data_IF_021214272637
#
_entry.id   IF_021214272637
#
_cell.length_a   1.000
_cell.length_b   1.000
_cell.length_c   1.000
_cell.angle_alpha   90.00
_cell.angle_beta   90.00
_cell.angle_gamma   90.00
#
_symmetry.space_group_name_H-M   'P 1'
#
loop_
_entity.id
_entity.type
_entity.pdbx_description
1 polymer ?
#
# COMPACT_ATOMS: atom_id res chain seq x y z
N UNK A 1 -25.09 -13.24 -1.50
CA UNK A 1 -24.54 -14.18 -0.34
C UNK A 1 -22.97 -14.53 -0.62
N UNK A 2 -22.26 -15.46 -1.60
CA UNK A 2 -21.30 -15.77 -0.90
C UNK A 2 -19.88 -14.38 -1.43
N UNK A 3 -20.25 -13.71 -2.21
CA UNK A 3 -19.19 -12.33 -2.43
C UNK A 3 -19.31 -11.30 -1.20
N UNK A 4 -20.38 -11.41 -0.56
CA UNK A 4 -20.37 -10.31 0.73
C UNK A 4 -19.79 -11.13 1.60
N UNK A 5 -19.56 -12.35 1.85
CA UNK A 5 -18.80 -12.96 2.78
C UNK A 5 -17.79 -13.00 2.42
N UNK A 6 -17.27 -12.90 1.55
CA UNK A 6 -15.67 -13.12 0.89
C UNK A 6 -15.24 -11.82 1.47
N UNK A 7 -16.09 -10.84 0.65
CA UNK A 7 -15.64 -9.23 1.13
C UNK A 7 -15.13 -9.05 2.91
N UNK A 8 -16.07 -9.52 3.30
CA UNK A 8 -16.04 -9.02 4.96
C UNK A 8 -15.09 -10.16 5.42
N UNK A 9 -14.50 -11.51 5.30
CA UNK A 9 -13.40 -11.89 5.45
C UNK A 9 -12.18 -11.37 4.69
N UNK A 10 -12.11 -11.14 4.15
CA UNK A 10 -10.99 -10.04 3.64
C UNK A 10 -10.61 -8.91 4.14
N UNK A 11 -11.68 -8.30 4.48
CA UNK A 11 -11.59 -7.06 5.45
C UNK A 11 -11.27 -7.37 6.87
N UNK A 12 -11.69 -8.42 7.68
CA UNK A 12 -11.36 -8.81 8.62
C UNK A 12 -9.74 -9.27 8.80
N UNK A 13 -9.37 -10.05 7.86
CA UNK A 13 -7.68 -10.29 7.56
C UNK A 13 -6.91 -9.26 7.57
N UNK A 14 -7.39 -8.32 6.79
CA UNK A 14 -6.71 -6.96 6.39
C UNK A 14 -6.48 -6.13 7.85
N UNK A 15 -7.61 -5.73 8.50
CA UNK A 15 -7.76 -5.61 10.33
C UNK A 15 -6.94 -6.25 11.37
N UNK A 16 -6.82 -7.67 10.58
CA UNK A 16 -6.01 -8.63 11.73
C UNK A 16 -4.31 -8.51 11.55
N UNK A 17 -4.21 -8.20 10.03
CA UNK A 17 -2.75 -7.77 9.76
C UNK A 17 -2.18 -6.87 10.30
N UNK A 18 -3.18 -5.33 10.01
CA UNK A 18 -2.48 -4.16 11.02
C UNK A 18 -2.24 -4.23 12.23
N UNK A 19 -2.94 -5.24 13.34
CA UNK A 19 -2.34 -5.68 14.46
C UNK A 19 -1.14 -6.53 14.92
N UNK A 20 -1.32 -7.30 13.64
CA UNK A 20 0.06 -8.56 13.76
C UNK A 20 0.43 -8.60 12.17
N UNK A 21 2.03 -7.76 12.07
CA UNK A 21 2.25 -7.75 10.65
C UNK A 21 2.72 -8.96 9.99
N UNK A 22 3.24 -9.99 10.95
CA UNK A 22 3.83 -11.05 10.19
C UNK A 22 2.64 -12.11 9.32
N UNK A 23 1.19 -11.58 9.18
CA UNK A 23 0.13 -12.08 8.82
C UNK A 23 -0.34 -11.35 7.17
N UNK A 24 0.35 -10.76 7.23
CA UNK A 24 0.71 -9.62 5.52
C UNK A 24 0.76 -10.52 4.90
N UNK A 25 1.66 -10.85 4.10
CA UNK A 25 1.45 -12.00 2.75
C UNK A 25 0.01 -12.50 2.80
N UNK A 26 -0.25 -13.83 3.53
CA UNK A 26 -1.22 -14.31 3.60
C UNK A 26 -2.86 -13.07 3.42
N UNK A 27 -2.33 -12.28 4.17
CA UNK A 27 -3.90 -11.25 3.57
C UNK A 27 -4.05 -10.58 2.41
N UNK A 28 -2.67 -10.41 1.84
CA UNK A 28 -2.06 -9.87 0.25
C UNK A 28 -2.24 -10.91 -0.35
N UNK A 29 -2.37 -12.04 -0.11
CA UNK A 29 -3.08 -13.01 -1.22
C UNK A 29 -4.32 -12.65 -1.05
N UNK A 30 -4.52 -13.33 -0.40
CA UNK A 30 -6.45 -13.14 0.19
C UNK A 30 -6.78 -11.91 -0.53
N UNK A 31 -6.51 -10.50 -0.49
CA UNK A 31 -6.88 -9.86 -1.53
C UNK A 31 -6.67 -9.23 -2.70
N UNK A 32 -5.64 -10.01 -2.80
CA UNK A 32 -5.19 -10.65 -4.57
C UNK A 32 -6.21 -10.90 -5.48
N UNK A 33 -6.53 -12.16 -4.93
CA UNK A 33 -7.03 -13.34 -5.42
C UNK A 33 -8.79 -13.05 -5.69
N UNK A 34 -9.43 -11.52 -5.02
CA UNK A 34 -10.12 -11.06 -4.95
C UNK A 34 -10.71 -10.30 -6.16
N UNK A 35 -9.78 -9.48 -6.37
CA UNK A 35 -9.32 -8.74 -7.98
C UNK A 35 -8.48 -9.48 -9.00
N UNK A 36 -8.56 -10.57 -9.12
CA UNK A 36 -7.47 -11.38 -9.87
C UNK A 36 -6.27 -10.62 -10.30
N UNK A 37 -5.54 -9.85 -8.90
CA UNK A 37 -4.22 -9.45 -8.90
C UNK A 37 -2.94 -10.26 -9.45
N UNK A 38 -2.21 -10.17 -9.92
CA UNK A 38 -0.53 -10.73 -9.99
C UNK A 38 0.20 -10.87 -9.13
N UNK A 39 0.21 -9.57 -8.32
CA UNK A 39 0.63 -9.17 -7.33
C UNK A 39 0.34 -8.67 -6.20
N UNK A 40 0.52 -8.39 -4.98
CA UNK A 40 0.38 -7.58 -3.81
C UNK A 40 1.10 -7.33 -2.83
N UNK A 41 1.43 -5.82 -3.00
CA UNK A 41 2.30 -5.00 -1.67
C UNK A 41 1.55 -4.05 -0.84
N UNK A 42 2.39 -3.50 0.00
CA UNK A 42 1.98 -3.14 1.09
C UNK A 42 3.29 -2.41 1.23
N UNK A 43 2.83 -0.70 1.23
CA UNK A 43 4.13 -0.07 2.34
C UNK A 43 3.46 0.74 3.19
N UNK A 44 4.49 0.68 4.16
CA UNK A 44 4.17 1.94 5.16
C UNK A 44 4.69 2.93 5.47
N UNK A 45 4.23 3.77 5.76
CA UNK A 45 5.37 5.66 5.62
C UNK A 45 5.10 5.73 7.23
N UNK A 46 6.27 6.00 7.69
CA UNK A 46 6.40 6.63 9.13
C UNK A 46 5.89 7.72 8.61
N UNK A 47 5.18 8.53 9.83
CA UNK A 47 4.97 10.17 10.03
C UNK A 47 6.17 10.64 9.98
N UNK A 48 7.28 10.70 11.15
CA UNK A 48 8.69 10.61 11.21
C UNK A 48 9.14 10.66 9.73
N UNK A 49 9.87 11.37 9.39
CA UNK A 49 10.45 11.59 7.76
C UNK A 49 11.56 11.17 7.76
N UNK A 50 12.23 11.33 9.33
CA UNK A 50 13.62 10.84 9.57
C UNK A 50 13.72 9.22 9.88
N UNK A 51 12.82 8.54 10.28
CA UNK A 51 12.70 7.46 10.47
C UNK A 51 12.37 6.48 9.02
N UNK A 52 11.93 7.00 8.20
CA UNK A 52 12.10 6.38 6.49
C UNK A 52 11.42 5.90 6.36
N UNK A 53 10.51 5.38 5.17
CA UNK A 53 9.78 4.90 4.47
C UNK A 53 10.18 3.02 4.86
N UNK A 54 9.14 2.00 5.31
CA UNK A 54 9.34 1.24 5.72
C UNK A 54 7.97 0.60 4.91
N UNK A 55 8.85 -1.01 3.95
CA UNK A 55 7.64 -1.72 2.88
C UNK A 55 7.32 -2.72 3.81
N UNK A 56 6.05 -2.71 4.20
CA UNK A 56 5.99 -3.95 5.28
C UNK A 56 5.90 -5.28 4.63
N UNK A 57 5.55 -5.81 3.40
CA UNK A 57 4.87 -7.07 3.07
C UNK A 57 4.96 -7.06 1.35
N UNK A 58 5.17 -8.13 1.30
CA UNK A 58 4.22 -8.58 -0.12
C UNK A 58 3.33 -9.91 -0.12
N UNK A 59 3.03 -9.96 -0.71
CA UNK A 59 1.48 -11.65 -0.61
C UNK A 59 2.84 -12.73 -1.65
N UNK A 60 2.85 -14.04 -0.84
CA UNK A 60 3.22 -15.42 -1.06
C UNK A 60 3.91 -15.84 -2.22
N UNK A 61 3.35 -15.05 -3.13
CA UNK A 61 3.54 -14.98 -4.72
C UNK A 61 4.77 -14.48 -5.25
N UNK A 62 4.65 -13.35 -4.29
CA UNK A 62 5.66 -11.75 -4.64
C UNK A 62 7.24 -12.07 -5.57
N UNK A 63 7.44 -12.04 -6.32
CA UNK A 63 8.81 -11.36 -7.03
C UNK A 63 9.79 -10.33 -5.97
N UNK A 64 11.07 -10.92 -5.93
CA UNK A 64 11.63 -9.90 -5.18
C UNK A 64 12.48 -8.84 -6.29
N UNK A 65 12.15 -8.60 -7.44
CA UNK A 65 12.14 -7.90 -8.51
C UNK A 65 11.32 -6.84 -8.39
N UNK A 66 9.83 -7.23 -8.34
CA UNK A 66 9.01 -6.04 -8.36
C UNK A 66 9.09 -5.79 -6.79
N UNK A 67 9.62 -6.44 -5.80
CA UNK A 67 9.37 -5.61 -4.80
C UNK A 67 10.97 -4.10 -4.82
N UNK A 68 12.00 -5.00 -4.81
CA UNK A 68 13.01 -3.99 -5.36
C UNK A 68 12.45 -2.49 -6.31
N UNK A 69 11.59 -2.71 -7.23
CA UNK A 69 11.72 -1.64 -8.13
C UNK A 69 10.48 -0.65 -7.45
N UNK A 70 9.71 -1.34 -6.88
CA UNK A 70 8.31 -0.87 -5.70
C UNK A 70 9.12 0.00 -4.76
N UNK A 71 10.19 -0.49 -4.29
CA UNK A 71 10.40 0.02 -3.00
C UNK A 71 11.77 1.54 -3.69
N UNK A 72 12.03 1.04 -4.79
CA UNK A 72 13.12 2.35 -5.21
C UNK A 72 12.21 3.43 -6.02
N UNK A 73 10.77 3.06 -6.50
CA UNK A 73 10.07 4.56 -7.44
C UNK A 73 9.12 4.85 -7.24
N UNK A 74 8.48 3.74 -5.70
CA UNK A 74 6.84 3.86 -5.49
C UNK A 74 7.43 4.21 -3.78
N UNK A 75 8.18 4.46 -2.91
CA UNK A 75 8.55 4.25 -1.47
C UNK A 75 8.78 4.87 -0.77
N UNK A 76 9.42 6.27 -1.72
CA UNK A 76 10.41 7.69 -1.58
C UNK A 76 9.31 9.09 -1.75
N UNK A 77 9.67 9.89 -1.09
CA UNK A 77 9.35 11.43 -1.09
C UNK A 77 9.54 11.71 -2.45
N UNK A 78 10.74 11.29 -3.09
CA UNK A 78 11.18 11.66 -4.26
C UNK A 78 11.04 11.22 -4.80
N UNK A 79 10.55 10.22 -4.93
CA UNK A 79 9.84 9.32 -6.68
C UNK A 79 8.30 9.21 -6.48
N UNK A 80 7.48 9.47 -4.97
CA UNK A 80 6.25 9.46 -5.26
C UNK A 80 6.13 10.66 -4.41
N UNK A 81 5.74 12.03 -4.62
CA UNK A 81 4.85 13.11 -4.76
C UNK A 81 3.62 12.67 -3.13
N UNK A 82 3.16 11.75 -3.32
CA UNK A 82 1.87 11.56 -1.93
C UNK A 82 2.83 11.09 -0.90
N UNK A 83 3.96 10.27 -0.90
CA UNK A 83 4.76 10.05 0.51
C UNK A 83 4.65 11.15 1.95
N UNK A 84 5.28 12.87 0.97
CA UNK A 84 5.40 13.94 2.44
C UNK A 84 3.63 14.05 2.61
N UNK A 85 2.83 13.50 1.80
CA UNK A 85 1.34 14.23 1.99
C UNK A 85 0.83 13.39 2.74
N UNK A 86 0.52 11.77 2.92
CA UNK A 86 0.17 10.78 3.70
C UNK A 86 0.86 11.34 4.68
N UNK A 87 1.96 11.50 5.02
CA UNK A 87 2.53 11.54 6.42
C UNK A 87 2.16 12.55 7.25
N UNK A 88 1.81 14.23 6.12
CA UNK A 88 1.26 15.29 6.69
C UNK A 88 -0.21 15.39 7.02
N UNK A 89 -1.02 14.26 6.41
CA UNK A 89 -2.48 14.48 6.16
C UNK A 89 -2.67 13.55 7.80
N UNK A 90 -4.05 13.96 8.63
CA UNK A 90 -4.76 13.62 9.84
C UNK A 90 -4.60 12.09 9.37
N UNK A 91 -4.51 11.38 10.50
CA UNK A 91 -4.93 9.99 10.89
C UNK A 91 -6.52 10.12 10.26
N UNK A 92 -7.08 8.77 9.76
CA UNK A 92 -8.32 8.12 9.50
C UNK A 92 -8.99 9.71 8.34
N UNK A 93 -8.03 10.58 7.90
CA UNK A 93 -9.32 10.88 6.77
C UNK A 93 -8.36 10.49 5.37
N UNK A 94 -9.69 10.12 4.12
CA UNK A 94 -9.43 9.65 2.83
C UNK A 94 -8.78 11.09 2.39
N UNK A 95 -7.86 11.23 1.27
CA UNK A 95 -7.34 12.24 1.11
C UNK A 95 -7.29 11.91 -0.50
N UNK A 96 -7.89 12.35 -1.08
CA UNK A 96 -8.20 12.05 -2.86
C UNK A 96 -7.04 12.61 -3.90
N UNK A 97 -6.26 12.06 -4.43
CA UNK A 97 -5.18 12.34 -5.26
C UNK A 97 -5.04 13.59 -5.80
N UNK A 98 -6.60 13.31 -7.10
CA UNK A 98 -7.23 14.39 -7.68
C UNK A 98 -7.04 15.68 -7.08
N UNK A 99 -7.54 15.70 -5.60
CA UNK A 99 -8.02 17.15 -5.25
C UNK A 99 -6.57 17.94 -4.99
N UNK A 100 -5.42 17.24 -5.43
CA UNK A 100 -4.05 18.18 -4.88
C UNK A 100 -3.10 17.69 -5.68
N UNK A 101 -3.06 16.97 -6.67
CA UNK A 101 -1.86 17.15 -8.20
C UNK A 101 -3.14 16.70 -9.23
N UNK A 102 -3.14 17.59 -10.16
CA UNK A 102 -3.94 17.63 -11.94
C UNK A 102 -2.54 16.07 -11.79
N UNK A 103 -2.89 15.42 -12.93
CA UNK A 103 -2.49 14.10 -13.45
C UNK A 103 -1.07 14.50 -14.47
N UNK A 104 -1.16 16.53 -14.59
CA UNK A 104 0.35 16.49 -15.31
C UNK A 104 1.55 16.17 -13.82
N UNK A 105 1.10 16.85 -12.66
CA UNK A 105 1.81 17.01 -11.59
C UNK A 105 1.81 15.47 -10.94
N UNK A 106 1.60 14.40 -11.43
CA UNK A 106 1.42 13.28 -11.26
C UNK A 106 2.52 12.29 -12.10
N UNK A 107 2.58 12.82 -13.06
CA UNK A 107 3.30 12.30 -14.42
C UNK A 107 4.54 12.74 -13.92
N UNK A 108 5.37 11.56 -13.31
CA UNK A 108 6.65 11.60 -12.30
C UNK A 108 7.61 12.40 -12.87
N UNK A 109 8.11 13.06 -12.14
CA UNK A 109 9.37 13.96 -12.41
C UNK A 109 10.45 12.40 -12.63
N UNK A 110 11.45 12.36 -13.56
CA UNK A 110 12.41 11.43 -14.13
C UNK A 110 12.99 10.99 -12.88
#
# INVERSE_FOLDING_TARGET
MAREGNLLRVAAQLQSAALYPDIWPDALSSFGALFDSTWTLVGAFDRDPSQGYSLLAQDAAGDPDHLAFFRDHYNTPDTNPAVKRLAAAPLGTMTPREETFSDREWVRAP
#
